data_IF_564520511718
#
_entry.id   IF_564520511718
#
_cell.length_a   1.000
_cell.length_b   1.000
_cell.length_c   1.000
_cell.angle_alpha   90.00
_cell.angle_beta   90.00
_cell.angle_gamma   90.00
#
_symmetry.space_group_name_H-M   'P 1'
#
loop_
_entity.id
_entity.type
_entity.pdbx_description
1 polymer ?
#
# COMPACT_ATOMS: atom_id res chain seq x y z
N UNK A 1 85.40 20.01 -28.84
CA UNK A 1 84.75 20.74 -28.67
C UNK A 1 82.80 21.35 -28.73
N UNK A 2 82.23 21.78 -28.04
CA UNK A 2 81.00 20.75 -28.31
C UNK A 2 79.82 21.86 -29.18
N UNK A 3 78.97 20.70 -30.00
CA UNK A 3 77.55 21.73 -29.72
C UNK A 3 76.93 20.66 -29.48
N UNK A 4 75.94 20.07 -28.98
CA UNK A 4 74.75 18.99 -28.52
C UNK A 4 73.23 20.02 -28.85
N UNK A 5 72.82 19.99 -30.07
CA UNK A 5 71.74 20.61 -30.50
C UNK A 5 70.12 20.16 -30.00
N UNK A 6 69.83 19.58 -28.81
CA UNK A 6 68.62 18.94 -28.61
C UNK A 6 67.29 19.56 -28.47
N UNK A 7 66.75 19.46 -29.82
CA UNK A 7 64.95 20.08 -30.08
C UNK A 7 64.58 19.98 -28.91
N UNK A 8 64.22 20.57 -27.61
CA UNK A 8 63.02 20.34 -26.77
C UNK A 8 61.57 20.46 -28.03
N UNK A 9 60.93 19.18 -27.66
CA UNK A 9 59.48 19.04 -28.05
C UNK A 9 58.83 19.44 -26.87
N UNK A 10 57.47 20.10 -27.56
CA UNK A 10 57.10 21.03 -26.67
C UNK A 10 56.15 19.90 -26.03
N UNK A 11 55.49 19.62 -24.90
CA UNK A 11 55.06 18.64 -24.52
C UNK A 11 53.46 19.08 -24.49
N UNK A 12 52.42 18.22 -25.42
CA UNK A 12 50.94 18.62 -25.79
C UNK A 12 50.09 18.12 -24.71
N UNK A 13 49.90 18.80 -23.64
CA UNK A 13 48.75 18.62 -22.50
C UNK A 13 47.44 17.87 -23.40
N UNK A 14 46.93 16.76 -23.30
CA UNK A 14 45.68 16.63 -24.44
C UNK A 14 44.76 16.86 -23.29
N UNK A 15 43.53 17.89 -24.18
CA UNK A 15 42.67 17.81 -23.24
C UNK A 15 41.61 16.98 -22.29
N UNK A 16 41.30 17.58 -21.10
CA UNK A 16 40.70 16.85 -20.33
C UNK A 16 38.95 16.99 -21.04
N UNK A 17 38.87 15.61 -21.05
CA UNK A 17 37.66 15.51 -21.90
C UNK A 17 36.29 15.83 -21.15
N UNK A 18 35.35 16.79 -21.09
CA UNK A 18 34.49 17.04 -20.52
C UNK A 18 33.33 16.46 -20.41
N UNK A 19 33.83 15.14 -19.10
CA UNK A 19 32.55 14.39 -19.35
C UNK A 19 31.20 15.12 -18.80
N UNK A 20 30.56 14.83 -20.31
CA UNK A 20 28.92 15.41 -20.66
C UNK A 20 28.29 14.44 -19.88
N UNK A 21 28.08 15.25 -18.03
CA UNK A 21 27.07 15.01 -17.44
C UNK A 21 25.70 14.87 -17.98
N UNK A 22 25.13 13.96 -18.20
CA UNK A 22 23.92 14.40 -18.53
C UNK A 22 22.64 14.67 -17.34
N UNK A 23 22.21 15.89 -18.02
CA UNK A 23 21.52 16.67 -17.27
C UNK A 23 20.06 15.87 -17.12
N UNK A 24 19.76 14.88 -16.19
CA UNK A 24 18.64 14.58 -15.98
C UNK A 24 17.54 15.33 -16.06
N UNK A 25 16.48 15.87 -16.58
CA UNK A 25 15.48 16.67 -17.12
C UNK A 25 14.04 15.85 -15.86
N UNK A 26 13.95 17.25 -15.12
CA UNK A 26 12.65 16.67 -14.37
C UNK A 26 11.38 15.91 -14.88
N UNK A 27 10.85 16.50 -16.00
CA UNK A 27 10.30 15.93 -16.73
C UNK A 27 10.58 14.05 -16.92
N UNK A 28 11.43 13.87 -17.72
CA UNK A 28 11.50 12.18 -17.79
C UNK A 28 11.88 11.95 -16.21
N UNK A 29 12.29 12.39 -15.07
CA UNK A 29 12.16 11.77 -13.81
C UNK A 29 10.88 11.46 -13.65
N UNK A 30 9.62 12.71 -13.28
CA UNK A 30 8.45 12.57 -13.70
C UNK A 30 7.82 11.49 -14.06
N UNK A 31 7.82 11.20 -15.23
CA UNK A 31 6.91 10.27 -16.22
C UNK A 31 7.26 8.85 -15.99
N UNK A 32 8.94 8.53 -15.49
CA UNK A 32 9.64 7.44 -15.30
C UNK A 32 9.26 7.16 -13.90
N UNK A 33 9.14 7.66 -13.15
CA UNK A 33 8.21 7.17 -11.39
C UNK A 33 6.81 7.43 -11.72
N UNK A 34 5.69 7.73 -12.77
CA UNK A 34 4.65 7.44 -13.22
C UNK A 34 4.49 5.83 -13.79
N UNK A 35 5.51 5.69 -14.37
CA UNK A 35 5.68 4.05 -14.93
C UNK A 35 5.53 3.50 -14.36
N UNK A 36 6.34 3.63 -12.81
CA UNK A 36 7.08 2.44 -11.87
C UNK A 36 5.70 2.63 -10.88
N UNK A 37 4.70 3.53 -10.63
CA UNK A 37 3.65 3.50 -9.60
C UNK A 37 2.62 2.52 -10.21
N UNK A 38 2.98 2.64 -11.75
CA UNK A 38 2.10 1.61 -12.40
C UNK A 38 2.15 0.04 -12.13
N UNK A 39 2.87 -0.10 -12.08
CA UNK A 39 3.48 -2.07 -11.69
C UNK A 39 2.89 -1.90 -10.09
N UNK A 40 3.01 -0.79 -9.30
CA UNK A 40 2.65 -1.06 -7.71
C UNK A 40 1.18 -1.24 -7.66
N UNK A 41 0.34 -1.98 -8.50
CA UNK A 41 -0.76 -2.14 -8.64
C UNK A 41 -1.91 -2.84 -7.17
N UNK A 42 -2.82 -1.93 -6.98
CA UNK A 42 -3.87 -2.67 -5.48
C UNK A 42 -3.89 -3.93 -5.10
N UNK A 43 -3.55 -5.16 -5.81
CA UNK A 43 -4.11 -6.35 -6.05
C UNK A 43 -2.78 -6.73 -5.92
N UNK A 44 -1.17 -6.68 -5.62
CA UNK A 44 -0.34 -7.61 -5.40
C UNK A 44 -0.82 -7.98 -3.58
N UNK A 45 -0.64 -9.33 -3.41
CA UNK A 45 -0.23 -9.33 -1.86
C UNK A 45 0.79 -8.48 -1.06
N UNK A 46 0.11 -8.09 -0.25
CA UNK A 46 1.12 -6.56 0.55
C UNK A 46 1.31 -7.81 1.88
N UNK A 47 2.45 -6.84 2.58
CA UNK A 47 2.89 -7.35 3.60
C UNK A 47 1.62 -7.90 5.09
N UNK A 48 -0.09 -7.73 4.25
CA UNK A 48 -0.78 -7.82 5.33
C UNK A 48 -1.70 -9.00 4.38
N UNK A 49 -2.08 -10.09 5.29
CA UNK A 49 -3.20 -10.73 4.97
C UNK A 49 -3.92 -10.87 3.58
N UNK A 50 -4.60 -11.37 2.85
CA UNK A 50 -5.24 -11.54 2.14
C UNK A 50 -6.66 -10.73 2.79
N UNK A 51 -7.34 -10.35 1.86
CA UNK A 51 -8.54 -10.05 2.53
C UNK A 51 -9.41 -11.02 2.66
N UNK A 52 -10.28 -11.48 3.51
CA UNK A 52 -11.14 -12.70 4.04
C UNK A 52 -12.06 -12.77 3.32
N UNK A 53 -13.13 -13.80 2.56
CA UNK A 53 -13.85 -13.46 2.59
C UNK A 53 -15.16 -12.73 2.30
N UNK A 54 -15.95 -12.33 1.41
CA UNK A 54 -17.41 -11.55 1.41
C UNK A 54 -17.70 -11.93 2.51
N UNK A 55 -18.30 -13.02 3.06
CA UNK A 55 -19.13 -13.54 4.33
C UNK A 55 -18.37 -12.97 5.48
N UNK A 56 -17.11 -13.74 5.45
CA UNK A 56 -15.98 -13.48 6.77
C UNK A 56 -16.39 -11.48 6.89
N UNK A 57 -15.94 -11.28 5.76
CA UNK A 57 -15.62 -9.60 6.28
C UNK A 57 -17.20 -9.16 6.84
N UNK A 58 -18.38 -9.67 6.12
CA UNK A 58 -19.60 -9.31 6.66
C UNK A 58 -19.71 -9.61 7.97
N UNK A 59 -19.57 -11.03 8.56
CA UNK A 59 -19.29 -11.16 9.49
C UNK A 59 -19.30 -10.63 10.64
N UNK A 60 -17.33 -10.16 10.25
CA UNK A 60 -17.02 -9.12 10.57
C UNK A 60 -17.24 -7.89 11.67
N UNK A 61 -17.91 -7.05 10.19
CA UNK A 61 -18.44 -5.98 10.05
C UNK A 61 -19.88 -6.17 11.54
N UNK A 62 -20.81 -7.16 11.42
CA UNK A 62 -21.66 -7.30 12.75
C UNK A 62 -21.09 -7.87 13.77
N UNK A 63 -20.01 -8.44 14.12
CA UNK A 63 -19.51 -8.46 15.64
C UNK A 63 -18.92 -7.91 16.36
N UNK A 64 -18.50 -6.69 15.41
CA UNK A 64 -17.90 -5.27 16.05
C UNK A 64 -18.39 -4.07 15.82
N UNK A 65 -20.12 -4.63 15.47
CA UNK A 65 -20.93 -3.45 15.60
C UNK A 65 -21.06 -2.46 16.80
N UNK A 66 -20.71 -1.93 16.63
CA UNK A 66 -20.35 -0.54 18.12
C UNK A 66 -21.91 -0.28 19.12
N UNK A 67 -23.19 -0.73 17.74
CA UNK A 67 -24.24 -0.43 18.49
C UNK A 67 -24.99 -1.78 19.66
N UNK A 68 -25.44 -1.28 20.50
CA UNK A 68 -25.92 -2.51 21.51
C UNK A 68 -26.81 -3.27 20.64
N UNK A 69 -26.82 -4.22 21.13
CA UNK A 69 -27.48 -5.71 20.55
C UNK A 69 -29.19 -5.94 21.96
N UNK A 70 -29.78 -6.66 21.21
CA UNK A 70 -31.46 -6.64 21.76
C UNK A 70 -30.80 -7.37 22.78
N UNK A 71 -30.30 -8.05 23.17
CA UNK A 71 -30.24 -9.09 24.45
C UNK A 71 -29.23 -8.50 25.58
N UNK A 72 -28.65 -7.30 25.35
CA UNK A 72 -27.78 -6.96 26.59
C UNK A 72 -28.98 -6.23 27.20
N UNK A 73 -29.83 -4.93 26.94
CA UNK A 73 -30.71 -3.94 27.35
C UNK A 73 -32.19 -4.19 26.48
N UNK A 74 -32.48 -3.15 26.99
CA UNK A 74 -34.16 -3.20 26.24
C UNK A 74 -33.75 -2.43 24.95
N UNK A 75 -34.29 -2.27 24.06
CA UNK A 75 -34.68 -1.85 22.76
C UNK A 75 -34.65 -0.40 22.67
N UNK A 76 -33.52 0.32 22.45
CA UNK A 76 -33.57 1.43 22.53
C UNK A 76 -33.29 2.42 20.92
N UNK A 77 -34.33 2.37 19.92
CA UNK A 77 -34.61 2.69 18.88
C UNK A 77 -33.66 4.32 18.74
N UNK A 78 -33.16 5.09 19.09
CA UNK A 78 -32.35 6.23 19.49
C UNK A 78 -31.11 6.26 19.15
N UNK A 79 -30.59 5.06 19.95
CA UNK A 79 -29.13 4.77 20.00
C UNK A 79 -28.53 4.48 18.35
N UNK A 80 -29.13 3.55 17.88
CA UNK A 80 -28.59 3.35 16.62
C UNK A 80 -28.70 4.79 15.14
N UNK A 81 -28.26 5.20 14.63
CA UNK A 81 -28.73 6.03 13.68
C UNK A 81 -30.12 5.08 12.43
N UNK A 82 -31.03 6.05 11.68
CA UNK A 82 -31.55 5.58 10.85
C UNK A 82 -30.89 4.31 10.03
N UNK A 83 -30.12 5.18 9.28
CA UNK A 83 -29.65 4.36 8.01
C UNK A 83 -28.65 3.24 7.99
N UNK A 84 -28.22 3.05 9.42
CA UNK A 84 -28.05 2.05 9.95
C UNK A 84 -28.51 0.40 9.89
N UNK A 85 -27.83 -0.99 9.47
CA UNK A 85 -28.69 -2.18 9.18
C UNK A 85 -29.08 -2.44 10.94
N UNK A 86 -29.89 -3.10 11.12
CA UNK A 86 -30.32 -3.19 12.58
C UNK A 86 -30.32 -4.80 12.78
N UNK A 87 -30.26 -5.25 14.32
CA UNK A 87 -29.66 -5.88 14.32
C UNK A 87 -30.25 -7.59 14.01
N UNK A 88 -29.01 -8.52 13.99
CA UNK A 88 -29.43 -9.60 13.58
C UNK A 88 -30.31 -10.62 14.68
N UNK A 89 -31.08 -11.09 13.83
CA UNK A 89 -32.00 -12.00 14.61
C UNK A 89 -31.08 -12.58 15.42
N UNK A 90 -31.25 -13.20 16.95
CA UNK A 90 -30.64 -14.11 17.34
C UNK A 90 -30.33 -15.23 17.14
N UNK A 91 -30.99 -15.94 16.64
CA UNK A 91 -30.44 -17.45 16.13
C UNK A 91 -29.79 -17.57 14.54
N UNK A 92 -30.33 -16.37 13.94
CA UNK A 92 -29.03 -16.02 12.85
C UNK A 92 -27.69 -15.58 13.22
N UNK A 93 -27.37 -14.95 14.34
CA UNK A 93 -26.16 -14.32 15.01
C UNK A 93 -25.94 -15.49 15.49
N UNK A 94 -26.15 -16.21 16.43
CA UNK A 94 -26.09 -17.59 17.04
C UNK A 94 -24.66 -18.48 16.14
N UNK A 95 -25.45 -18.62 14.58
CA UNK A 95 -24.89 -19.14 13.67
C UNK A 95 -23.83 -18.43 12.82
N UNK A 96 -23.58 -17.08 13.44
CA UNK A 96 -22.37 -16.72 12.54
C UNK A 96 -20.52 -16.57 13.04
N UNK A 97 -20.52 -17.06 14.51
CA UNK A 97 -19.15 -17.56 14.45
C UNK A 97 -18.87 -18.96 14.23
N UNK A 98 -19.79 -20.10 14.17
CA UNK A 98 -19.46 -21.20 13.46
C UNK A 98 -19.21 -21.61 11.70
N UNK A 99 -20.14 -20.61 11.59
CA UNK A 99 -20.45 -20.36 9.71
C UNK A 99 -19.53 -20.11 8.99
N UNK A 100 -19.13 -18.41 9.73
CA UNK A 100 -18.27 -17.42 9.33
C UNK A 100 -17.10 -17.44 9.55
N UNK A 101 -17.03 -17.38 11.14
CA UNK A 101 -15.77 -17.37 11.98
C UNK A 101 -15.28 -17.91 12.66
N UNK A 102 -14.91 -19.31 12.31
CA UNK A 102 -14.73 -20.77 13.25
C UNK A 102 -13.42 -20.62 14.03
N UNK A 103 -12.26 -19.35 13.55
CA UNK A 103 -11.00 -18.96 14.36
C UNK A 103 -11.80 -18.11 15.80
N UNK A 104 -12.56 -17.02 16.07
CA UNK A 104 -12.75 -16.63 16.86
C UNK A 104 -13.00 -17.35 18.58
N UNK A 105 -12.98 -18.81 18.07
CA UNK A 105 -13.31 -19.06 19.23
C UNK A 105 -14.62 -19.09 19.84
N UNK A 106 -15.43 -20.25 20.55
CA UNK A 106 -16.74 -21.14 21.66
C UNK A 106 -16.59 -19.94 22.49
#
# INVERSE_FOLDING_TARGET
>A
MFSVDRMARPWQSNGIGHMRTTQLNLPTLLGVSLLFLSFTGCRGGGWFPPAGTMNEQQANAIVHDPYPQNDIAPYEAASRPPSYQQPLPEPVRNRLVPDAMPWLGR
#
